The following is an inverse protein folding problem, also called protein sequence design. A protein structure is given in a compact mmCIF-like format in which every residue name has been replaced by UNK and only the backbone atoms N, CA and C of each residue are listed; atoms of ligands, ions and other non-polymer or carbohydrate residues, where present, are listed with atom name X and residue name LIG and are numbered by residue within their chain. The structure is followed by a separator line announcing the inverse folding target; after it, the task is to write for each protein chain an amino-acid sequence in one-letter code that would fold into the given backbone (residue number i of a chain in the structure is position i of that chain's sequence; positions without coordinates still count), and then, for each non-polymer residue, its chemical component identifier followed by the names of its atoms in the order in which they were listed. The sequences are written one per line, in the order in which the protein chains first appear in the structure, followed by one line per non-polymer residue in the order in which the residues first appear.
data_IF_857885174854
#
_entry.id   IF_857885174854
#
_cell.length_a   1.000
_cell.length_b   1.000
_cell.length_c   1.000
_cell.angle_alpha   90.00
_cell.angle_beta   90.00
_cell.angle_gamma   90.00
#
_symmetry.space_group_name_H-M   'P 1'
#
loop_
_entity.id
_entity.type
_entity.pdbx_description
1 polymer ?
#
# COMPACT_ATOMS: atom_id res chain seq x y z
N UNK A 1 -28.05 42.24 21.91
CA UNK A 1 -26.95 41.55 22.35
C UNK A 1 -26.65 40.09 23.71
N UNK A 2 -27.78 39.78 23.84
CA UNK A 2 -27.78 38.82 24.90
C UNK A 2 -27.61 37.90 24.86
N UNK A 3 -27.01 36.90 23.59
CA UNK A 3 -26.80 35.96 22.91
C UNK A 3 -25.34 35.68 23.08
N UNK A 4 -24.79 36.83 23.37
CA UNK A 4 -23.00 36.44 23.12
C UNK A 4 -22.34 36.01 23.91
N UNK A 5 -22.74 36.08 25.19
CA UNK A 5 -22.17 34.99 26.42
C UNK A 5 -22.27 33.82 26.14
N UNK A 6 -23.41 33.14 26.00
CA UNK A 6 -23.56 31.74 25.05
C UNK A 6 -22.78 31.20 24.13
N UNK A 7 -22.42 32.22 23.49
CA UNK A 7 -22.10 31.98 22.04
C UNK A 7 -20.54 31.63 22.65
N UNK A 8 -19.84 32.73 23.39
CA UNK A 8 -18.62 32.33 23.54
C UNK A 8 -17.74 31.42 24.86
N UNK A 9 -19.07 31.12 25.58
CA UNK A 9 -18.99 29.67 26.29
C UNK A 9 -18.61 28.44 25.25
N UNK A 10 -19.66 28.26 24.37
CA UNK A 10 -19.30 27.52 23.92
C UNK A 10 -18.14 27.18 22.60
N UNK A 11 -17.93 28.57 22.09
CA UNK A 11 -16.89 28.78 21.45
C UNK A 11 -15.06 28.11 22.43
N UNK A 12 -15.15 28.61 23.53
CA UNK A 12 -14.18 28.05 24.51
C UNK A 12 -14.12 26.82 25.01
N UNK A 13 -15.27 26.36 24.73
CA UNK A 13 -15.66 24.87 25.29
C UNK A 13 -15.14 23.63 24.09
N UNK A 14 -15.43 24.16 22.62
CA UNK A 14 -15.08 23.52 21.77
C UNK A 14 -14.17 23.44 21.26
N UNK A 15 -13.11 25.00 21.98
CA UNK A 15 -11.60 24.82 21.64
C UNK A 15 -11.31 24.15 22.63
N UNK A 16 -11.39 23.93 23.60
CA UNK A 16 -11.00 22.57 24.52
C UNK A 16 -11.10 21.39 24.17
N UNK A 17 -12.54 21.18 24.05
CA UNK A 17 -12.63 19.25 23.29
C UNK A 17 -11.75 19.59 22.01
N UNK A 18 -11.64 20.47 20.95
CA UNK A 18 -10.66 20.80 19.77
C UNK A 18 -9.19 20.23 20.08
N UNK A 19 -8.63 20.79 21.30
CA UNK A 19 -7.39 20.57 21.60
C UNK A 19 -7.37 19.14 22.02
N UNK A 20 -8.48 18.75 23.47
CA UNK A 20 -8.09 17.43 23.74
C UNK A 20 -8.06 16.60 22.33
N UNK A 21 -8.57 16.69 21.38
CA UNK A 21 -8.87 15.25 20.16
C UNK A 21 -6.85 15.57 19.29
N UNK A 22 -6.81 17.02 19.13
CA UNK A 22 -5.44 17.56 18.66
C UNK A 22 -4.35 16.20 19.16
N UNK A 23 -4.13 16.30 20.53
CA UNK A 23 -3.43 16.18 21.79
C UNK A 23 -3.11 14.75 21.11
N UNK A 24 -4.25 13.52 21.31
CA UNK A 24 -4.07 12.05 20.39
C UNK A 24 -3.02 11.92 19.40
N UNK A 25 -3.60 13.04 18.61
CA UNK A 25 -2.63 13.24 17.31
C UNK A 25 -1.03 13.21 17.43
N UNK A 26 -0.65 14.19 18.49
CA UNK A 26 0.98 14.61 18.83
C UNK A 26 1.40 13.55 19.40
N UNK A 27 0.50 13.01 20.56
CA UNK A 27 1.52 12.21 21.19
C UNK A 27 1.40 11.04 20.58
N UNK A 28 0.35 10.20 19.27
CA UNK A 28 0.70 9.18 18.58
C UNK A 28 2.18 9.57 17.65
N UNK A 29 1.45 10.63 16.98
CA UNK A 29 3.02 10.84 16.28
C UNK A 29 4.59 10.78 17.39
N UNK A 30 4.42 11.21 17.95
CA UNK A 30 6.07 11.52 19.22
C UNK A 30 6.58 9.64 19.42
N UNK A 31 5.42 8.71 19.49
CA UNK A 31 6.13 7.52 19.97
C UNK A 31 6.21 6.91 18.44
N UNK A 32 5.55 7.40 17.42
CA UNK A 32 6.44 6.94 16.07
C UNK A 32 7.44 7.49 15.93
N UNK A 33 7.56 8.84 16.15
CA UNK A 33 9.61 9.27 15.65
C UNK A 33 10.17 8.47 16.91
N UNK A 34 9.77 8.28 17.58
CA UNK A 34 10.87 7.66 18.57
C UNK A 34 11.33 5.96 18.34
N UNK A 35 10.24 5.25 17.66
CA UNK A 35 9.94 4.04 16.49
C UNK A 35 10.84 4.50 15.51
N UNK A 36 11.11 5.17 15.10
CA UNK A 36 11.64 6.04 13.58
C UNK A 36 13.39 5.97 14.10
N UNK A 37 13.09 6.70 15.32
CA UNK A 37 14.71 6.82 15.90
C UNK A 37 15.59 5.67 16.31
N UNK A 38 14.78 4.39 16.98
CA UNK A 38 15.26 3.22 17.30
C UNK A 38 15.51 2.29 15.86
N UNK A 39 14.89 2.81 14.81
CA UNK A 39 15.02 1.90 13.87
C UNK A 39 16.06 2.59 13.03
N UNK A 40 16.46 3.44 12.88
CA UNK A 40 17.56 4.08 12.23
C UNK A 40 18.74 3.83 13.24
N UNK A 41 18.77 3.77 14.44
CA UNK A 41 20.01 3.64 15.71
C UNK A 41 20.38 1.53 15.46
N UNK A 42 19.32 1.00 15.23
CA UNK A 42 19.89 -0.53 15.57
C UNK A 42 19.61 -1.16 14.20
N UNK A 43 19.17 -0.61 12.74
CA UNK A 43 19.31 -1.17 11.78
C UNK A 43 19.96 0.24 10.53
N UNK A 44 20.08 -0.63 9.33
CA UNK A 44 21.11 -0.33 8.38
C UNK A 44 20.48 1.02 7.56
N UNK A 45 20.59 1.79 7.31
CA UNK A 45 20.45 3.22 6.80
C UNK A 45 20.14 2.90 5.80
N UNK A 46 20.10 2.05 5.08
CA UNK A 46 20.56 1.67 3.56
C UNK A 46 19.12 0.97 3.47
N UNK A 47 19.00 0.03 4.41
CA UNK A 47 17.87 -1.05 3.81
C UNK A 47 16.40 -0.47 4.42
N UNK A 48 15.54 0.21 3.74
CA UNK A 48 14.18 0.62 3.91
C UNK A 48 13.57 -0.41 4.88
N UNK A 49 13.60 -1.70 4.19
CA UNK A 49 12.89 -2.73 4.51
C UNK A 49 12.64 -3.58 5.85
N UNK A 50 14.37 -3.20 6.47
CA UNK A 50 14.65 -3.55 7.51
C UNK A 50 14.64 -2.38 8.78
N UNK A 51 14.40 -1.06 8.61
CA UNK A 51 13.64 -0.27 9.13
C UNK A 51 12.46 -0.45 9.84
N UNK A 52 11.44 -0.55 8.56
CA UNK A 52 10.27 -0.99 8.50
C UNK A 52 9.83 -2.23 9.51
N UNK A 53 11.12 -2.91 9.83
CA UNK A 53 10.60 -3.89 10.60
C UNK A 53 10.71 -3.95 12.10
N UNK A 54 12.14 -3.31 12.08
CA UNK A 54 12.34 -2.47 13.15
C UNK A 54 11.20 -1.52 13.64
N UNK A 55 10.64 -0.85 13.29
CA UNK A 55 10.04 0.48 13.47
C UNK A 55 8.79 -0.34 14.32
N UNK A 56 8.03 -1.44 13.77
CA UNK A 56 6.86 -1.87 13.67
C UNK A 56 7.24 -3.13 14.94
N UNK A 57 8.64 -3.54 14.97
CA UNK A 57 8.65 -4.45 16.47
C UNK A 57 8.99 -3.15 17.43
N UNK A 58 9.25 -2.18 17.65
CA UNK A 58 9.49 -1.10 18.58
C UNK A 58 7.85 -0.89 19.01
N UNK A 59 7.49 -0.46 17.89
CA UNK A 59 5.73 -0.13 18.13
C UNK A 59 4.71 -0.65 19.17
N UNK A 60 5.00 -2.37 18.11
CA UNK A 60 4.30 -3.88 19.06
C UNK A 60 5.06 -3.90 20.85
N UNK A 61 5.93 -3.65 20.35
CA UNK A 61 6.40 -3.66 22.07
C UNK A 61 6.01 -2.28 23.27
N UNK A 62 6.32 -1.22 22.85
CA UNK A 62 4.64 0.05 23.45
C UNK A 62 3.58 -0.33 23.44
N UNK A 63 3.03 -1.07 22.05
CA UNK A 63 1.72 -1.23 21.72
C UNK A 63 0.40 -1.25 23.12
N UNK A 64 1.21 -2.03 24.18
CA UNK A 64 0.43 -2.44 25.12
C UNK A 64 0.67 -1.78 26.51
N UNK A 65 1.59 -0.93 26.89
CA UNK A 65 2.17 -0.02 27.66
C UNK A 65 1.25 1.50 28.00
N UNK A 66 1.28 1.91 29.25
CA UNK A 66 0.78 2.59 29.22
C UNK A 66 2.07 4.23 28.87
N UNK A 67 1.85 3.96 27.50
CA UNK A 67 2.30 5.62 27.06
C UNK A 67 2.57 7.30 27.23
N UNK A 68 1.14 7.14 27.80
CA UNK A 68 0.78 8.64 28.24
C UNK A 68 -0.42 8.72 29.31
N UNK A 69 0.01 9.76 30.15
CA UNK A 69 -0.79 10.38 30.88
C UNK A 69 -1.77 11.60 30.23
N UNK A 70 -2.83 11.38 29.52
CA UNK A 70 -3.34 12.99 29.45
C UNK A 70 -4.78 13.14 30.32
N UNK A 71 -4.00 13.92 31.14
CA UNK A 71 -4.78 14.84 32.62
C UNK A 71 -5.51 13.90 33.13
N UNK A 72 -6.40 12.89 32.98
CA UNK A 72 -7.46 12.26 33.21
C UNK A 72 -7.63 11.01 33.49
N UNK A 73 -7.36 10.46 32.58
CA UNK A 73 -6.64 8.94 32.10
C UNK A 73 -5.14 8.22 31.68
N UNK A 74 -4.55 7.33 32.06
CA UNK A 74 -3.51 6.81 31.46
C UNK A 74 -4.01 6.23 29.65
N UNK A 75 -3.52 6.32 28.89
CA UNK A 75 -3.70 5.55 27.76
C UNK A 75 -2.33 4.66 27.13
N UNK A 76 -2.65 3.96 26.62
CA UNK A 76 -2.06 2.60 25.73
C UNK A 76 -1.54 3.52 24.61
N UNK A 77 -0.85 2.99 23.82
CA UNK A 77 0.04 3.30 22.53
C UNK A 77 -1.49 2.73 21.48
N UNK A 78 -2.03 1.72 21.28
CA UNK A 78 -3.29 1.65 20.92
C UNK A 78 -4.41 2.33 21.26
N UNK A 79 -4.76 2.50 22.16
CA UNK A 79 -5.49 3.45 22.60
C UNK A 79 -5.85 5.02 21.80
N UNK A 80 -4.88 5.23 22.27
CA UNK A 80 -4.38 7.38 21.56
C UNK A 80 -4.38 6.96 19.80
N UNK A 81 -3.71 5.58 19.43
CA UNK A 81 -4.14 5.62 18.22
C UNK A 81 -5.10 5.42 17.59
N UNK A 82 -6.21 4.35 17.51
CA UNK A 82 -7.30 4.98 17.57
C UNK A 82 -8.23 5.72 18.18
N UNK A 83 -7.67 6.88 18.87
CA UNK A 83 -8.48 7.95 18.55
C UNK A 83 -7.37 9.26 17.98
N UNK A 84 -6.53 8.56 17.39
CA UNK A 84 -6.08 9.38 16.17
C UNK A 84 -7.05 10.27 15.28
N UNK A 85 -6.79 11.47 14.96
CA UNK A 85 -7.58 12.15 13.58
C UNK A 85 -6.88 10.89 12.33
N UNK A 86 -8.16 10.44 11.78
CA UNK A 86 -7.61 9.92 10.57
C UNK A 86 -7.15 10.51 9.52
N UNK A 87 -6.13 11.03 9.47
CA UNK A 87 -5.09 11.66 8.30
C UNK A 87 -5.13 11.21 7.11
N UNK A 88 -5.58 12.11 5.83
CA UNK A 88 -5.73 11.28 4.45
C UNK A 88 -3.91 11.48 3.67
N UNK A 89 -4.20 10.76 2.94
CA UNK A 89 -2.76 10.37 2.44
C UNK A 89 -2.12 11.66 1.99
N UNK A 90 -2.22 12.32 1.86
CA UNK A 90 -1.43 14.13 1.61
C UNK A 90 -0.90 14.01 3.00
N UNK A 91 -1.85 13.76 4.45
CA UNK A 91 -1.11 13.97 5.27
C UNK A 91 -0.30 13.06 6.32
N UNK A 92 -0.76 12.23 6.27
CA UNK A 92 -0.18 10.87 6.85
C UNK A 92 0.80 10.72 5.89
N UNK A 93 0.95 10.73 4.50
CA UNK A 93 2.15 10.13 3.87
C UNK A 93 1.53 8.31 3.37
N UNK A 94 1.69 7.66 2.26
CA UNK A 94 1.33 6.56 2.28
C UNK A 94 1.46 6.03 0.62
N UNK A 95 1.48 5.28 0.24
CA UNK A 95 1.37 5.11 -1.18
C UNK A 95 0.31 3.89 -2.07
N UNK A 96 -0.47 4.69 -2.36
CA UNK A 96 -1.75 4.69 -3.60
C UNK A 96 -1.19 3.48 -4.92
N UNK A 97 -1.03 2.11 -4.58
CA UNK A 97 -0.62 1.09 -5.16
C UNK A 97 -1.99 0.54 -6.39
N UNK A 98 -2.10 0.73 -7.27
CA UNK A 98 -2.90 -0.36 -8.31
C UNK A 98 -2.07 -1.34 -8.69
N UNK A 99 -2.50 -2.41 -7.70
CA UNK A 99 -2.21 -3.73 -8.46
C UNK A 99 -2.75 -4.26 -10.00
N UNK A 100 -2.30 -3.84 -11.15
CA UNK A 100 -2.49 -4.36 -12.55
C UNK A 100 -2.39 -5.67 -12.54
N UNK A 101 -2.80 -6.39 -12.83
CA UNK A 101 -2.57 -8.19 -13.18
C UNK A 101 -2.24 -8.19 -14.59
N UNK A 102 -0.19 -8.52 -15.19
CA UNK A 102 -0.59 -8.42 -16.62
C UNK A 102 -1.27 -9.87 -17.08
N UNK A 103 -2.26 -9.68 -18.06
CA UNK A 103 -2.24 -11.01 -18.96
C UNK A 103 -1.19 -11.85 -19.24
N UNK A 104 -0.37 -10.94 -19.63
CA UNK A 104 1.02 -10.97 -20.33
C UNK A 104 1.78 -12.36 -19.15
N UNK A 105 2.14 -12.07 -18.04
CA UNK A 105 2.50 -12.24 -16.87
C UNK A 105 1.78 -13.60 -16.49
N UNK A 106 0.51 -13.57 -16.71
CA UNK A 106 -0.31 -15.07 -16.51
C UNK A 106 -0.09 -15.61 -17.41
N UNK A 107 -0.07 -15.48 -18.76
CA UNK A 107 0.03 -16.47 -19.67
C UNK A 107 1.92 -17.01 -19.80
N UNK A 108 2.29 -16.12 -19.04
CA UNK A 108 4.41 -17.04 -19.33
C UNK A 108 4.11 -17.79 -18.06
N UNK A 109 3.48 -17.89 -16.67
CA UNK A 109 2.99 -18.12 -15.69
C UNK A 109 2.63 -19.62 -15.70
N UNK A 110 1.32 -19.66 -16.77
CA UNK A 110 0.39 -20.98 -16.37
C UNK A 110 1.57 -21.68 -17.88
N UNK A 111 2.46 -20.99 -18.75
CA UNK A 111 2.92 -21.95 -19.45
C UNK A 111 4.16 -22.53 -18.89
N UNK A 112 4.09 -21.94 -17.67
CA UNK A 112 5.66 -22.85 -16.61
C UNK A 112 7.26 -22.18 -17.61
N UNK A 113 6.61 -20.43 -17.49
CA UNK A 113 8.72 -20.20 -18.11
C UNK A 113 8.86 -21.08 -19.81
N UNK A 114 7.67 -20.98 -20.36
CA UNK A 114 8.23 -21.89 -22.12
C UNK A 114 9.37 -21.58 -22.60
N UNK A 115 9.62 -22.21 -22.92
CA UNK A 115 11.24 -22.07 -23.73
C UNK A 115 10.57 -21.88 -25.19
N UNK A 116 9.40 -22.13 -25.63
CA UNK A 116 9.23 -22.19 -27.02
C UNK A 116 9.03 -20.75 -27.65
N UNK A 117 10.06 -20.53 -29.05
CA UNK A 117 9.91 -19.12 -29.86
C UNK A 117 8.79 -19.11 -30.50
N UNK A 118 7.83 -19.65 -30.82
CA UNK A 118 6.61 -19.62 -31.54
C UNK A 118 5.42 -18.59 -30.05
N UNK A 119 5.86 -19.26 -28.85
CA UNK A 119 5.23 -18.13 -27.29
C UNK A 119 5.87 -17.20 -27.31
N UNK A 120 7.10 -17.20 -27.25
CA UNK A 120 7.70 -15.61 -26.80
C UNK A 120 6.97 -15.03 -27.82
N UNK A 121 7.49 -15.21 -29.70
CA UNK A 121 7.55 -14.31 -30.46
C UNK A 121 5.90 -14.09 -30.37
N UNK A 122 4.48 -14.45 -30.19
CA UNK A 122 3.42 -14.55 -30.53
C UNK A 122 3.28 -13.08 -29.04
N UNK A 123 3.76 -13.58 -28.12
CA UNK A 123 3.83 -12.63 -27.03
C UNK A 123 4.12 -11.61 -27.34
N UNK A 124 5.31 -11.31 -27.75
CA UNK A 124 6.12 -9.45 -28.18
C UNK A 124 4.92 -9.60 -29.30
N UNK A 125 4.63 -10.27 -30.61
CA UNK A 125 3.42 -9.36 -31.25
C UNK A 125 2.56 -9.06 -30.36
N UNK A 126 1.60 -9.33 -30.10
CA UNK A 126 0.40 -9.37 -28.97
C UNK A 126 0.97 -7.81 -28.22
N UNK A 127 2.23 -7.93 -27.79
CA UNK A 127 2.50 -6.52 -26.70
C UNK A 127 2.91 -5.43 -27.72
N UNK A 128 3.35 -5.35 -29.13
CA UNK A 128 3.46 -4.71 -30.21
C UNK A 128 1.96 -4.44 -30.85
N UNK A 129 0.92 -5.17 -31.28
CA UNK A 129 -0.70 -5.01 -31.19
C UNK A 129 -1.71 -4.41 -30.61
N UNK A 130 -1.07 -4.76 -28.80
CA UNK A 130 -1.88 -3.98 -27.91
C UNK A 130 -1.80 -2.22 -28.04
N UNK A 131 -0.50 -1.79 -28.29
CA UNK A 131 -0.30 -0.61 -28.45
C UNK A 131 -1.33 0.22 -29.83
N UNK A 132 -1.39 -0.66 -30.44
CA UNK A 132 -2.42 -0.18 -32.14
C UNK A 132 -3.76 -0.44 -31.84
N UNK A 133 -4.50 -1.47 -30.96
CA UNK A 133 -5.77 -2.49 -31.16
C UNK A 133 -6.70 -1.54 -29.69
N UNK A 134 -7.66 -1.78 -29.54
CA UNK A 134 -8.67 -1.73 -28.39
C UNK A 134 -9.16 -2.72 -27.87
N UNK A 135 -8.67 -4.02 -28.59
CA UNK A 135 -9.05 -5.52 -28.28
C UNK A 135 -8.15 -5.73 -26.93
N UNK A 136 -8.78 -7.00 -26.28
CA UNK A 136 -8.06 -7.65 -25.10
C UNK A 136 -7.12 -8.23 -25.61
N UNK A 137 -5.54 -8.07 -24.50
CA UNK A 137 -4.93 -8.75 -24.78
C UNK A 137 -4.53 -10.34 -25.12
N UNK A 138 -5.33 -10.86 -24.32
CA UNK A 138 -5.65 -12.65 -24.56
C UNK A 138 -6.04 -12.59 -25.92
N UNK A 139 -7.00 -12.02 -26.88
CA UNK A 139 -7.96 -12.36 -28.12
C UNK A 139 -6.18 -11.61 -28.96
N UNK A 140 -5.15 -10.48 -29.07
CA UNK A 140 -4.69 -10.01 -29.51
C UNK A 140 -3.44 -11.49 -29.62
N UNK A 141 -3.28 -12.11 -28.81
CA UNK A 141 -2.25 -13.07 -28.52
C UNK A 141 -2.93 -14.45 -29.39
N UNK A 142 -4.29 -14.13 -29.11
CA UNK A 142 -4.68 -16.21 -29.38
C UNK A 142 -4.24 -15.60 -31.32
N UNK A 143 -4.30 -14.33 -31.71
CA UNK A 143 -4.96 -14.21 -32.95
C UNK A 143 -3.04 -14.36 -33.86
N UNK A 144 -1.96 -13.66 -33.05
CA UNK A 144 -0.78 -13.40 -33.36
C UNK A 144 -0.21 -14.95 -33.20
N UNK A 145 -0.74 -15.74 -32.11
CA UNK A 145 0.23 -16.86 -32.05
C UNK A 145 -0.87 -17.58 -33.55
N UNK A 146 -2.10 -17.83 -33.56
CA UNK A 146 -2.42 -18.32 -34.96
C UNK A 146 -1.38 -18.32 -36.25
N UNK A 147 -0.81 -16.67 -36.39
CA UNK A 147 -0.67 -16.38 -37.24
C UNK A 147 0.75 -17.34 -37.50
N UNK A 148 1.55 -17.04 -36.29
CA UNK A 148 3.03 -17.22 -36.55
C UNK A 148 2.98 -18.74 -36.51
N UNK A 149 1.81 -20.09 -35.77
CA UNK A 149 2.20 -21.28 -35.74
C UNK A 149 1.66 -21.70 -36.82
N UNK A 150 0.84 -20.73 -37.88
CA UNK A 150 0.30 -21.45 -38.75
C UNK A 150 -0.38 -22.68 -38.66
N UNK A 151 -0.78 -22.95 -38.04
CA UNK A 151 -1.33 -24.51 -37.92
C UNK A 151 -0.65 -25.73 -37.38
N UNK A 152 0.94 -25.03 -37.24
CA UNK A 152 1.88 -26.33 -37.16
C UNK A 152 1.65 -26.84 -35.97
N UNK A 153 2.19 -26.17 -34.62
CA UNK A 153 1.85 -26.28 -33.22
C UNK A 153 0.63 -25.36 -32.80
N UNK A 154 -0.25 -26.63 -31.75
CA UNK A 154 -1.25 -25.74 -31.43
C UNK A 154 -1.34 -25.43 -29.90
N UNK A 155 -1.83 -24.38 -29.24
CA UNK A 155 -1.21 -23.92 -28.28
C UNK A 155 -1.11 -25.16 -27.11
N UNK A 156 -2.39 -25.82 -27.02
CA UNK A 156 -2.83 -27.00 -26.26
C UNK A 156 -1.00 -27.89 -26.26
N UNK A 157 -0.40 -27.80 -27.19
CA UNK A 157 0.70 -28.90 -27.46
C UNK A 157 1.90 -28.86 -26.06
N UNK A 158 2.00 -30.11 -25.28
CA UNK A 158 3.61 -29.86 -24.43
C UNK A 158 4.71 -28.98 -25.16
N UNK A 159 4.95 -28.95 -26.21
CA UNK A 159 6.10 -28.85 -26.50
C UNK A 159 6.18 -27.11 -26.11
N UNK A 160 4.83 -26.39 -25.84
CA UNK A 160 4.45 -25.21 -24.94
C UNK A 160 4.43 -24.71 -23.93
N UNK A 161 4.01 -25.77 -23.09
CA UNK A 161 3.90 -26.35 -21.53
C UNK A 161 5.22 -27.06 -21.58
N UNK A 162 6.17 -26.45 -20.64
CA UNK A 162 7.61 -27.42 -20.56
C UNK A 162 7.60 -28.70 -19.86
#
# INVERSE_FOLDING_TARGET
MQNKGLIRLFAILFGLVSIYQLSFTYFTNKVEDDAKVYAIANGDETNVREQATLERRYLDSVANKEVTDLFVTKFTYNDIKDKEMNLGLDLKGGINAILQVSVKEVLIALSNDSKSAVFKEALDAADALQKESNDTYLNLFFQEFERIANGTIKLSDPSIFG
#
